data_IF_131604067664
#
_entry.id   IF_131604067664
#
_cell.length_a   1.000
_cell.length_b   1.000
_cell.length_c   1.000
_cell.angle_alpha   90.00
_cell.angle_beta   90.00
_cell.angle_gamma   90.00
#
_symmetry.space_group_name_H-M   'P 1'
#
loop_
_entity.id
_entity.type
_entity.pdbx_description
1 polymer ?
#
# COMPACT_ATOMS: atom_id res chain seq x y z
N UNK A 1 -6.97 3.47 -13.54
CA UNK A 1 -6.52 3.24 -14.17
C UNK A 1 -6.75 4.00 -15.41
N UNK A 2 -7.58 4.59 -15.82
CA UNK A 2 -8.76 5.15 -16.90
C UNK A 2 -7.64 6.51 -16.83
N UNK A 3 -7.87 7.31 -15.71
CA UNK A 3 -7.13 8.65 -15.73
C UNK A 3 -5.52 8.75 -16.37
N UNK A 4 -4.81 7.45 -16.09
CA UNK A 4 -3.91 7.20 -16.03
C UNK A 4 -3.28 6.89 -17.29
N UNK A 5 -3.84 5.72 -18.12
CA UNK A 5 -4.09 5.19 -19.70
C UNK A 5 -4.24 6.13 -20.11
N UNK A 6 -5.40 7.22 -20.16
CA UNK A 6 -5.48 8.00 -21.24
C UNK A 6 -4.05 9.27 -21.15
N UNK A 7 -3.78 9.45 -19.88
CA UNK A 7 -2.62 10.35 -20.21
C UNK A 7 -1.26 9.90 -20.51
N UNK A 8 -1.15 8.75 -20.36
CA UNK A 8 0.23 8.27 -20.44
C UNK A 8 0.61 7.08 -21.07
N UNK A 9 -0.15 6.60 -21.43
CA UNK A 9 -0.15 4.91 -21.98
C UNK A 9 0.16 4.82 -23.73
N UNK A 10 0.20 6.02 -24.27
CA UNK A 10 0.92 6.51 -25.39
C UNK A 10 2.51 6.59 -25.51
N UNK A 11 3.04 7.56 -24.42
CA UNK A 11 3.93 7.91 -24.15
C UNK A 11 4.61 6.61 -23.46
N UNK A 12 4.51 6.20 -22.38
CA UNK A 12 4.68 4.73 -21.90
C UNK A 12 5.81 3.60 -22.92
N UNK A 13 4.34 3.14 -23.98
CA UNK A 13 4.72 2.32 -25.28
C UNK A 13 5.57 3.20 -26.15
N UNK A 14 6.18 4.41 -26.24
CA UNK A 14 6.74 4.86 -27.41
C UNK A 14 8.20 5.43 -26.63
N UNK A 15 8.01 4.85 -25.29
CA UNK A 15 9.48 5.34 -24.27
C UNK A 15 10.54 3.87 -24.70
N UNK A 16 11.88 4.56 -24.89
CA UNK A 16 13.44 3.60 -24.61
C UNK A 16 13.20 3.36 -23.30
N UNK A 17 13.58 1.80 -22.83
CA UNK A 17 13.81 1.94 -21.85
C UNK A 17 15.18 1.86 -21.62
N UNK A 18 16.23 2.17 -22.56
CA UNK A 18 17.42 2.53 -22.39
C UNK A 18 17.76 3.99 -21.81
N UNK A 19 16.79 4.81 -21.85
CA UNK A 19 16.87 6.08 -21.56
C UNK A 19 15.98 6.50 -20.43
N UNK A 20 15.31 5.18 -19.59
CA UNK A 20 14.47 5.71 -18.52
C UNK A 20 15.35 5.73 -17.11
N UNK A 21 15.28 6.06 -16.34
CA UNK A 21 15.74 6.33 -14.86
C UNK A 21 15.72 4.62 -14.06
N UNK A 22 15.77 4.05 -13.52
CA UNK A 22 15.98 2.88 -12.88
C UNK A 22 14.88 3.57 -11.93
N UNK A 23 14.34 2.63 -11.46
CA UNK A 23 13.38 2.88 -10.17
C UNK A 23 13.48 3.20 -8.64
N UNK A 24 15.37 2.68 -8.40
CA UNK A 24 15.76 2.70 -7.30
C UNK A 24 16.41 4.66 -7.61
N UNK A 25 16.37 4.76 -8.43
CA UNK A 25 17.21 6.77 -8.50
C UNK A 25 15.81 7.35 -7.99
N UNK A 26 14.70 7.16 -8.15
CA UNK A 26 12.93 7.42 -7.73
C UNK A 26 12.56 7.39 -6.68
N UNK A 27 13.39 6.14 -6.05
CA UNK A 27 12.12 6.21 -4.91
C UNK A 27 13.71 5.66 -3.10
N UNK A 28 13.44 5.52 -2.41
CA UNK A 28 13.98 5.37 -0.86
C UNK A 28 13.14 3.92 -0.51
N UNK A 29 13.83 3.00 -0.33
CA UNK A 29 13.39 1.81 -0.05
C UNK A 29 13.34 1.81 1.69
N UNK A 30 12.37 1.01 2.25
CA UNK A 30 11.98 0.92 3.22
C UNK A 30 11.86 -1.06 3.16
N UNK A 31 13.19 -1.49 3.74
CA UNK A 31 13.10 -2.65 3.80
C UNK A 31 13.33 -3.21 5.40
N UNK A 32 12.55 -4.38 5.94
CA UNK A 32 13.08 -4.69 7.11
C UNK A 32 13.28 -6.05 7.40
N UNK A 33 13.67 -6.81 6.30
CA UNK A 33 13.12 -8.12 6.07
C UNK A 33 14.95 -8.29 6.97
N UNK A 34 14.69 -10.05 7.17
CA UNK A 34 15.93 -10.65 8.03
C UNK A 34 15.61 -11.23 8.89
N UNK A 35 14.35 -10.64 10.08
CA UNK A 35 14.39 -11.50 11.46
C UNK A 35 12.58 -10.93 11.33
N UNK A 36 11.95 -11.88 12.04
CA UNK A 36 10.60 -11.77 12.70
C UNK A 36 10.55 -10.53 14.07
N UNK A 37 10.05 -9.88 13.92
CA UNK A 37 10.18 -8.79 15.39
C UNK A 37 9.41 -9.59 16.46
N UNK A 38 9.72 -9.20 17.64
CA UNK A 38 8.71 -10.08 18.85
C UNK A 38 7.26 -9.65 18.72
N UNK A 39 6.26 -10.13 18.46
CA UNK A 39 4.94 -10.24 18.34
C UNK A 39 4.48 -9.79 19.42
N UNK A 40 2.92 -9.32 19.81
CA UNK A 40 2.36 -9.02 20.80
C UNK A 40 0.81 -9.17 20.52
N UNK A 41 0.02 -9.72 21.69
CA UNK A 41 -1.44 -9.91 21.49
C UNK A 41 -1.62 -9.19 22.70
N UNK A 42 -1.40 -7.90 23.30
CA UNK A 42 -1.40 -7.21 24.51
C UNK A 42 -2.04 -6.03 24.02
N UNK A 43 -1.54 -5.63 22.46
CA UNK A 43 -1.76 -4.55 21.70
C UNK A 43 -2.47 -4.25 20.50
N UNK A 44 -3.07 -3.59 19.90
CA UNK A 44 -3.18 -3.53 18.35
C UNK A 44 -2.87 -2.23 17.59
N UNK A 45 -2.18 -1.48 18.53
CA UNK A 45 -1.51 -0.20 17.98
C UNK A 45 -0.42 -0.62 17.18
N UNK A 46 0.40 -0.92 16.59
CA UNK A 46 1.21 -1.24 15.86
C UNK A 46 1.04 -2.25 14.58
N UNK A 47 0.00 -2.86 13.77
CA UNK A 47 0.19 -3.97 12.71
C UNK A 47 1.55 -4.09 11.96
N UNK A 48 1.44 -5.46 12.10
CA UNK A 48 2.56 -5.60 10.73
C UNK A 48 1.61 -5.72 9.62
N UNK A 49 2.09 -5.30 8.33
CA UNK A 49 1.17 -5.20 7.14
C UNK A 49 2.28 -6.31 6.16
N UNK A 50 1.62 -7.47 6.17
CA UNK A 50 2.37 -8.81 5.41
C UNK A 50 1.44 -8.38 3.95
N UNK A 51 1.26 -9.39 3.02
CA UNK A 51 1.04 -9.63 1.76
C UNK A 51 -0.84 -9.75 1.91
N UNK A 52 -1.54 -10.29 2.95
CA UNK A 52 -2.71 -10.59 3.09
C UNK A 52 -3.22 -9.35 3.19
N UNK A 53 -2.71 -7.77 3.65
CA UNK A 53 -3.34 -6.55 3.99
C UNK A 53 -3.08 -6.00 2.33
N UNK A 54 -2.57 -6.22 1.43
CA UNK A 54 -2.04 -5.97 0.37
C UNK A 54 -3.07 -6.65 -1.21
N UNK A 55 -3.55 -7.84 -0.55
CA UNK A 55 -4.88 -8.59 -1.48
C UNK A 55 -5.50 -7.69 -1.75
N UNK A 56 -6.40 -8.09 -2.98
CA UNK A 56 -7.69 -7.53 -3.38
C UNK A 56 -7.22 -6.19 -4.01
N UNK A 57 -8.71 -5.50 -4.78
CA UNK A 57 -8.58 -4.79 -5.99
C UNK A 57 -8.28 -2.94 -5.38
N UNK A 58 -8.93 -3.12 -3.54
CA UNK A 58 -8.52 -1.64 -3.51
C UNK A 58 -7.07 -1.09 -3.39
N UNK A 59 -6.89 0.20 -3.36
CA UNK A 59 -5.31 1.01 -3.58
C UNK A 59 -4.96 1.38 -2.21
N UNK A 60 -5.94 0.77 -1.19
CA UNK A 60 -5.68 1.50 0.17
C UNK A 60 -5.37 0.12 0.94
N UNK A 61 -4.46 0.08 1.64
CA UNK A 61 -4.14 -1.47 3.22
C UNK A 61 -5.49 -1.88 4.01
N UNK A 62 -5.46 -2.50 4.25
CA UNK A 62 -6.65 -3.40 4.51
C UNK A 62 -5.96 -3.60 5.85
N UNK A 63 -6.51 -2.98 6.63
CA UNK A 63 -5.75 -3.10 7.93
C UNK A 63 -6.49 -4.30 9.50
N UNK A 64 -7.86 -4.74 8.41
CA UNK A 64 -8.54 -5.43 8.87
C UNK A 64 -7.92 -6.78 8.69
N UNK A 65 -6.89 -6.89 7.58
CA UNK A 65 -6.25 -8.40 7.39
C UNK A 65 -4.97 -8.29 7.92
N UNK A 66 -4.35 -7.33 8.97
CA UNK A 66 -3.30 -7.55 10.15
C UNK A 66 -3.69 -8.19 11.14
N UNK A 67 -2.89 -9.67 10.89
CA UNK A 67 -3.59 -10.73 12.06
C UNK A 67 -1.74 -10.40 13.00
N UNK A 68 -0.97 -9.51 13.11
CA UNK A 68 0.09 -9.90 13.40
C UNK A 68 0.20 -7.93 14.14
N UNK A 69 0.71 -8.16 15.29
CA UNK A 69 1.22 -7.11 16.15
C UNK A 69 2.48 -6.92 16.54
N UNK A 70 3.19 -5.49 17.25
CA UNK A 70 3.78 -5.66 17.85
C UNK A 70 3.97 -4.02 18.73
N UNK A 71 4.58 -4.43 19.92
CA UNK A 71 4.00 -2.94 20.91
C UNK A 71 5.00 -2.12 20.73
N UNK A 72 4.80 -0.89 21.52
CA UNK A 72 5.15 0.27 21.08
C UNK A 72 7.47 0.35 21.16
N UNK A 73 7.44 -0.44 22.23
CA UNK A 73 8.97 -0.73 21.98
C UNK A 73 9.74 -1.15 21.04
N UNK A 74 9.43 -2.66 20.71
CA UNK A 74 9.75 -3.44 19.60
C UNK A 74 9.20 -1.84 18.30
N UNK A 75 8.31 -1.53 17.80
CA UNK A 75 7.98 -0.77 16.98
C UNK A 75 9.27 0.81 16.78
N UNK A 76 9.76 1.04 18.00
CA UNK A 76 10.48 2.30 17.97
C UNK A 76 12.17 1.61 18.11
N UNK A 77 12.39 0.31 17.58
CA UNK A 77 13.85 -0.37 17.84
C UNK A 77 14.38 -1.33 17.33
N UNK A 78 12.94 -2.17 16.77
CA UNK A 78 13.28 -3.20 16.24
C UNK A 78 13.91 -2.81 14.40
N UNK A 79 13.22 -1.94 13.84
CA UNK A 79 13.04 -2.03 12.27
C UNK A 79 13.80 -0.82 12.21
N UNK A 80 14.96 -1.56 11.50
CA UNK A 80 15.95 -0.19 10.83
C UNK A 80 15.62 0.55 9.82
N UNK A 81 15.06 -0.10 8.78
CA UNK A 81 14.59 1.25 7.63
C UNK A 81 13.85 1.74 8.21
N UNK A 82 12.92 2.06 9.11
CA UNK A 82 11.90 2.59 9.80
C UNK A 82 10.68 1.90 9.09
N UNK A 83 9.79 3.08 9.18
CA UNK A 83 8.26 2.51 8.98
C UNK A 83 7.75 3.47 7.22
N UNK A 84 6.62 2.78 6.79
CA UNK A 84 6.27 3.45 6.07
C UNK A 84 5.56 4.85 6.41
N UNK A 85 5.51 5.93 5.37
CA UNK A 85 4.82 7.15 5.49
C UNK A 85 3.66 6.97 4.72
N UNK A 86 2.98 7.90 5.10
CA UNK A 86 1.50 8.10 3.80
C UNK A 86 1.91 8.94 2.76
N UNK A 87 1.57 7.69 1.57
CA UNK A 87 2.04 7.75 -0.06
C UNK A 87 2.80 7.00 -0.24
N UNK A 88 3.52 6.49 0.91
CA UNK A 88 4.54 4.88 0.51
C UNK A 88 3.89 3.81 -0.38
N UNK A 89 4.81 2.89 -1.15
CA UNK A 89 3.66 2.05 -1.95
C UNK A 89 4.17 1.14 -1.79
N UNK A 90 3.18 0.15 -0.96
CA UNK A 90 3.86 -1.05 -0.46
C UNK A 90 3.80 -2.49 -1.43
N UNK A 91 4.79 -3.18 -1.57
CA UNK A 91 4.94 -4.07 -2.30
C UNK A 91 4.92 -5.16 -2.00
N UNK A 92 4.32 -6.57 -2.07
CA UNK A 92 4.69 -7.90 -1.81
C UNK A 92 6.21 -8.53 -2.76
N UNK A 93 6.79 -8.76 -1.95
CA UNK A 93 8.57 -9.63 -2.74
C UNK A 93 8.24 -10.95 -2.65
N UNK A 94 7.14 -11.60 -1.63
CA UNK A 94 7.40 -13.32 -1.29
C UNK A 94 6.07 -13.78 -1.51
N UNK A 95 5.79 -14.67 -1.70
CA UNK A 95 4.69 -15.25 -1.85
C UNK A 95 3.62 -14.94 -2.89
N UNK A 96 2.52 -14.38 -2.80
CA UNK A 96 1.76 -13.49 -3.95
C UNK A 96 2.45 -12.29 -4.21
N UNK A 97 3.33 -12.53 -5.64
CA UNK A 97 4.39 -11.47 -5.72
C UNK A 97 3.72 -10.24 -6.81
N UNK A 98 4.25 -9.01 -6.43
CA UNK A 98 4.02 -8.06 -6.78
C UNK A 98 2.43 -7.13 -6.52
N UNK A 99 1.88 -7.71 -5.07
CA UNK A 99 0.74 -7.16 -4.49
C UNK A 99 0.81 -5.80 -4.18
N UNK A 100 0.07 -4.95 -4.11
CA UNK A 100 0.66 -3.18 -4.36
C UNK A 100 -0.75 -2.57 -3.23
N UNK A 101 -0.37 -2.00 -2.65
CA UNK A 101 -1.43 -0.46 -2.12
C UNK A 101 -0.41 0.68 -1.71
N UNK A 102 -1.02 1.75 -1.77
CA UNK A 102 -0.33 2.67 -1.10
C UNK A 102 -0.79 3.06 0.50
N UNK A 103 0.18 3.28 1.54
CA UNK A 103 0.12 3.22 2.72
C UNK A 103 -0.61 4.78 3.06
N UNK A 104 -1.69 4.98 3.77
CA UNK A 104 -2.39 5.97 4.31
C UNK A 104 -2.46 6.41 5.53
N UNK A 105 -1.90 5.45 6.41
CA UNK A 105 -1.95 5.13 7.88
C UNK A 105 -1.28 5.71 8.70
N UNK A 106 -1.63 6.07 9.62
CA UNK A 106 -0.56 6.90 10.49
C UNK A 106 0.82 5.83 11.80
N UNK A 107 0.35 4.25 11.43
CA UNK A 107 0.92 3.38 12.19
C UNK A 107 0.75 2.24 10.93
N UNK A 108 2.02 1.61 11.32
CA UNK A 108 2.26 -0.21 10.62
C UNK A 108 3.71 -0.16 10.38
N UNK A 109 3.58 -1.67 10.24
CA UNK A 109 5.55 -2.14 10.46
C UNK A 109 5.28 -2.79 8.68
N UNK A 110 6.26 -2.95 7.69
CA UNK A 110 6.87 -3.84 6.94
C UNK A 110 6.60 -4.98 7.14
N UNK A 111 6.20 -6.25 6.99
CA UNK A 111 6.83 -7.41 7.12
C UNK A 111 8.10 -8.08 6.56
N UNK A 112 8.60 -8.63 6.47
CA UNK A 112 9.50 -9.65 5.90
C UNK A 112 8.93 -9.74 4.20
N UNK A 113 7.91 -9.99 3.86
CA UNK A 113 7.60 -10.62 2.41
C UNK A 113 7.11 -8.99 1.72
N UNK A 114 7.18 -7.79 2.30
CA UNK A 114 6.55 -6.46 1.98
C UNK A 114 8.00 -5.42 2.09
N UNK A 115 7.89 -4.75 1.19
CA UNK A 115 8.46 -3.84 1.47
C UNK A 115 8.14 -2.46 1.00
N UNK A 116 8.48 -1.39 1.25
CA UNK A 116 7.74 0.26 1.12
C UNK A 116 8.72 0.85 0.46
N UNK A 117 8.29 1.53 -1.04
CA UNK A 117 8.87 2.12 -2.25
C UNK A 117 8.58 3.91 -1.30
N UNK A 118 9.07 4.75 -0.79
CA UNK A 118 8.92 6.22 -1.06
C UNK A 118 9.42 6.96 -1.74
N UNK A 119 8.92 7.16 -3.06
CA UNK A 119 9.14 8.25 -3.60
C UNK A 119 9.87 9.33 -3.21
N UNK A 120 10.59 9.99 -4.20
CA UNK A 120 11.31 11.42 -3.75
C UNK A 120 11.50 12.17 -4.82
N UNK A 121 11.57 11.98 -6.08
CA UNK A 121 11.73 12.82 -6.90
C UNK A 121 10.70 12.16 -8.65
N UNK A 122 9.61 11.76 -7.91
CA UNK A 122 8.20 11.28 -8.55
C UNK A 122 7.20 10.95 -8.08
N UNK A 123 6.12 11.24 -9.10
CA UNK A 123 4.75 11.30 -8.01
C UNK A 123 4.57 9.91 -7.11
N UNK A 124 4.28 9.81 -6.23
CA UNK A 124 3.68 8.56 -5.71
C UNK A 124 2.17 8.32 -6.19
N UNK A 125 1.55 8.94 -6.55
CA UNK A 125 0.34 8.08 -7.33
C UNK A 125 0.95 7.90 -8.87
N UNK A 126 1.24 8.57 -9.57
CA UNK A 126 2.49 8.32 -10.95
C UNK A 126 2.73 6.87 -10.45
N UNK A 127 3.53 7.03 -9.98
CA UNK A 127 4.43 5.72 -9.58
C UNK A 127 3.47 4.65 -9.07
N UNK A 128 2.59 4.35 -8.47
CA UNK A 128 1.30 3.65 -7.79
C UNK A 128 0.78 2.75 -9.35
N UNK A 129 0.46 3.67 -10.27
CA UNK A 129 -0.32 3.81 -11.11
C UNK A 129 0.70 2.88 -12.07
N UNK A 130 1.79 3.53 -12.86
CA UNK A 130 2.49 2.79 -13.47
C UNK A 130 3.33 1.21 -12.90
N UNK A 131 3.65 0.90 -11.65
CA UNK A 131 3.91 -0.14 -11.03
C UNK A 131 2.93 -0.98 -11.19
N UNK A 132 1.91 -0.93 -11.31
CA UNK A 132 0.21 -1.71 -11.55
C UNK A 132 0.31 -2.01 -12.84
N UNK A 133 0.89 -0.96 -13.57
CA UNK A 133 0.39 -1.55 -15.32
C UNK A 133 1.52 -2.73 -15.50
N UNK A 134 3.03 -2.27 -15.31
CA UNK A 134 4.11 -3.68 -15.42
C UNK A 134 3.92 -4.21 -14.40
N UNK A 135 2.94 -4.82 -13.41
CA UNK A 135 2.98 -5.53 -12.08
C UNK A 135 3.39 -6.99 -12.90
N UNK A 136 2.96 -7.58 -14.58
CA UNK A 136 3.24 -8.87 -15.10
C UNK A 136 5.00 -8.81 -15.52
N UNK A 137 5.86 -7.80 -15.58
CA UNK A 137 7.09 -7.52 -15.75
C UNK A 137 7.96 -7.69 -14.31
N UNK A 138 7.04 -7.25 -13.41
CA UNK A 138 7.91 -7.44 -11.91
C UNK A 138 7.59 -8.92 -11.39
N UNK A 139 6.68 -9.89 -11.62
CA UNK A 139 6.20 -10.88 -11.78
C UNK A 139 6.89 -11.31 -12.47
N UNK A 140 7.58 -11.51 -12.84
CA UNK A 140 8.85 -12.47 -14.55
C UNK A 140 10.06 -12.09 -13.12
N UNK A 141 10.52 -11.22 -12.55
CA UNK A 141 11.86 -11.46 -11.94
C UNK A 141 11.84 -12.59 -10.71
N UNK A 142 10.58 -13.31 -10.75
CA UNK A 142 10.90 -14.92 -9.50
C UNK A 142 11.95 -15.49 -10.08
N UNK A 143 12.64 -15.84 -8.96
CA UNK A 143 13.55 -16.97 -8.76
C UNK A 143 13.29 -17.74 -7.63
N UNK A 144 12.17 -17.55 -7.00
CA UNK A 144 11.73 -19.01 -6.20
C UNK A 144 11.00 -20.08 -6.93
N UNK A 145 11.41 -21.31 -6.78
CA UNK A 145 10.84 -22.67 -7.63
C UNK A 145 9.82 -22.96 -6.74
N UNK A 146 9.94 -22.71 -5.36
CA UNK A 146 8.97 -24.03 -4.53
C UNK A 146 8.44 -22.58 -3.72
N UNK A 147 8.89 -21.68 -3.60
CA UNK A 147 8.05 -20.47 -2.96
C UNK A 147 8.33 -19.22 -3.54
N UNK A 148 7.36 -18.98 -4.57
CA UNK A 148 7.91 -17.40 -4.97
C UNK A 148 7.97 -16.33 -4.38
N UNK A 149 9.65 -15.55 -5.25
CA UNK A 149 10.10 -14.41 -4.83
C UNK A 149 11.01 -13.63 -5.56
N UNK A 150 10.88 -12.26 -5.45
CA UNK A 150 11.33 -11.50 -6.24
C UNK A 150 13.11 -10.60 -5.66
N UNK A 151 13.45 -10.74 -5.62
CA UNK A 151 14.56 -10.02 -5.60
C UNK A 151 14.25 -8.07 -5.14
N UNK A 152 14.57 -7.06 -4.65
CA UNK A 152 14.38 -5.90 -4.64
C UNK A 152 15.44 -5.06 -5.42
N UNK A 153 16.55 -6.12 -5.69
CA UNK A 153 17.55 -5.63 -6.48
C UNK A 153 17.05 -5.48 -7.89
N UNK A 154 16.02 -6.70 -8.06
CA UNK A 154 15.53 -6.76 -9.84
C UNK A 154 14.66 -5.48 -9.49
N UNK A 155 13.75 -5.29 -8.38
CA UNK A 155 12.60 -4.76 -8.85
C UNK A 155 13.44 -3.05 -8.93
N UNK A 156 14.52 -2.87 -8.32
CA UNK A 156 15.10 -1.08 -8.18
C UNK A 156 15.54 -1.13 -9.65
N UNK A 157 16.18 -2.02 -10.10
CA UNK A 157 16.86 -2.21 -11.93
C UNK A 157 15.55 -1.72 -12.51
N UNK A 158 14.57 -1.68 -12.77
CA UNK A 158 13.32 -1.85 -13.31
C UNK A 158 13.37 -0.72 -13.82
N UNK A 159 13.00 -0.27 -15.16
CA UNK A 159 13.63 1.53 -15.72
C UNK A 159 12.17 1.85 -15.69
N UNK A 160 11.78 3.19 -15.24
CA UNK A 160 10.54 3.71 -15.05
C UNK A 160 10.79 5.31 -16.14
N UNK A 161 9.39 5.08 -17.05
CA UNK A 161 9.36 6.27 -17.85
C UNK A 161 8.81 7.10 -17.25
N UNK A 162 9.68 8.27 -17.02
CA UNK A 162 9.20 10.07 -16.16
C UNK A 162 8.92 10.81 -17.32
N UNK A 163 7.18 11.09 -16.92
CA UNK A 163 6.48 12.40 -17.98
C UNK A 163 6.96 13.11 -17.45
N UNK A 164 6.98 14.47 -18.18
CA UNK A 164 7.28 16.10 -18.19
C UNK A 164 6.33 16.60 -17.37
N UNK A 165 7.08 17.18 -16.28
CA UNK A 165 6.66 17.48 -14.92
C UNK A 165 5.45 18.84 -14.57
N UNK A 166 4.94 19.18 -16.03
CA UNK A 166 4.01 19.86 -16.11
C UNK A 166 2.35 18.48 -16.09
N UNK A 167 3.06 17.75 -16.78
CA UNK A 167 1.65 16.24 -17.42
C UNK A 167 1.77 15.70 -15.84
N UNK A 168 2.51 15.50 -15.02
CA UNK A 168 2.78 14.54 -13.76
C UNK A 168 2.00 15.64 -12.89
N UNK A 169 2.48 17.20 -12.65
CA UNK A 169 1.76 17.57 -11.55
C UNK A 169 0.10 18.02 -11.81
N UNK A 170 -0.26 17.82 -13.37
CA UNK A 170 -1.68 17.86 -13.88
C UNK A 170 -2.82 16.52 -13.23
N UNK A 171 -1.88 15.70 -13.12
CA UNK A 171 -2.60 13.84 -13.22
C UNK A 171 -2.74 13.69 -11.45
N UNK A 172 -1.68 14.22 -11.28
CA UNK A 172 -1.36 14.20 -9.49
C UNK A 172 -2.30 15.14 -8.66
N UNK A 173 -2.60 16.11 -9.27
CA UNK A 173 -3.68 17.37 -8.65
C UNK A 173 -5.17 16.53 -8.89
N UNK A 174 -5.22 15.72 -10.05
CA UNK A 174 -6.45 14.81 -9.91
C UNK A 174 -7.05 13.96 -8.82
N UNK A 175 -5.74 12.67 -9.44
CA UNK A 175 -5.26 11.44 -8.66
C UNK A 175 -5.32 11.98 -7.33
N UNK A 176 -4.83 12.99 -6.60
CA UNK A 176 -4.53 13.03 -4.84
C UNK A 176 -5.60 13.12 -3.81
N UNK A 177 -7.18 14.22 -5.21
CA UNK A 177 -7.99 14.44 -4.94
C UNK A 177 -9.17 12.87 -4.74
N UNK A 178 -8.72 12.22 -5.69
CA UNK A 178 -9.90 10.69 -5.84
C UNK A 178 -8.95 9.96 -4.85
N UNK A 179 -7.82 9.92 -4.24
CA UNK A 179 -7.10 8.63 -3.60
C UNK A 179 -7.34 9.14 -1.81
N UNK A 180 -7.57 10.73 -1.78
CA UNK A 180 -8.16 11.23 -0.38
C UNK A 180 -9.65 10.83 -0.16
N UNK A 181 -10.25 10.82 -1.52
CA UNK A 181 -12.12 10.80 -1.16
C UNK A 181 -12.17 9.20 -0.86
N UNK A 182 -11.03 8.61 -1.89
CA UNK A 182 -11.56 6.75 -1.34
C UNK A 182 -10.46 6.44 -0.23
N UNK A 183 -9.84 7.36 0.53
CA UNK A 183 -9.38 6.87 1.67
C UNK A 183 -10.68 7.59 3.12
N UNK A 184 -10.99 8.77 2.89
CA UNK A 184 -12.45 9.25 3.68
C UNK A 184 -13.43 8.37 4.14
N UNK A 185 -13.95 7.68 2.38
CA UNK A 185 -14.70 6.58 2.20
C UNK A 185 -14.34 5.26 3.03
N UNK A 186 -13.69 5.38 2.81
CA UNK A 186 -12.37 3.73 3.60
C UNK A 186 -12.97 4.00 4.96
N UNK A 187 -12.56 5.00 5.62
CA UNK A 187 -12.40 5.34 6.78
C UNK A 187 -14.14 5.50 7.78
N UNK A 188 -14.85 5.98 6.72
CA UNK A 188 -16.37 6.47 7.16
C UNK A 188 -17.03 5.02 7.27
N UNK A 189 -16.55 4.40 6.19
CA UNK A 189 -17.26 2.58 6.33
C UNK A 189 -16.84 1.98 7.53
N UNK A 190 -15.46 2.13 8.05
CA UNK A 190 -14.80 1.31 9.07
C UNK A 190 -15.47 1.62 10.24
N UNK A 191 -16.06 3.22 10.25
CA UNK A 191 -16.82 3.90 11.60
C UNK A 191 -18.21 3.14 11.68
N UNK A 192 -18.96 3.28 10.46
CA UNK A 192 -19.93 2.42 10.12
C UNK A 192 -20.36 1.06 10.28
N UNK A 193 -19.54 0.50 10.41
CA UNK A 193 -19.44 -1.07 11.24
C UNK A 193 -18.98 -0.94 12.18
N UNK A 194 -18.45 -0.06 12.93
CA UNK A 194 -17.96 -0.54 14.27
C UNK A 194 -19.73 0.02 14.80
N UNK A 195 -19.89 1.18 14.25
CA UNK A 195 -21.52 1.39 15.00
C UNK A 195 -22.40 0.59 14.80
N UNK A 196 -22.54 0.11 13.50
CA UNK A 196 -23.46 -0.95 13.56
C UNK A 196 -23.51 -2.62 14.52
N UNK A 197 -22.04 -2.63 14.47
CA UNK A 197 -21.65 -3.82 15.24
C UNK A 197 -22.04 -3.81 16.84
N UNK A 198 -21.85 -2.36 17.24
CA UNK A 198 -22.43 -1.98 18.54
C UNK A 198 -23.88 -1.60 18.76
N UNK A 199 -23.92 -1.60 18.12
CA UNK A 199 -25.81 -0.85 17.91
C UNK A 199 -26.40 -2.32 17.58
N UNK A 200 -26.54 -3.06 16.74
CA UNK A 200 -27.26 -4.41 16.69
C UNK A 200 -27.55 -5.22 17.46
N UNK A 201 -26.32 -5.55 18.52
CA UNK A 201 -26.68 -6.58 19.81
C UNK A 201 -28.00 -5.87 20.47
N UNK A 202 -27.91 -4.41 20.59
CA UNK A 202 -28.62 -3.84 22.29
C UNK A 202 -30.15 -3.08 21.26
N UNK A 203 -30.17 -3.22 20.06
CA UNK A 203 -31.39 -3.34 19.41
C UNK A 203 -32.03 -4.55 19.31
N UNK A 204 -31.69 -5.83 19.04
CA UNK A 204 -31.91 -7.13 19.24
C UNK A 204 -32.34 -7.82 20.86
N UNK A 205 -31.43 -6.81 21.69
CA UNK A 205 -32.07 -7.08 23.15
C UNK A 205 -32.92 -6.36 23.46
N UNK A 206 -33.63 -5.16 22.85
CA UNK A 206 -34.64 -4.46 23.36
C UNK A 206 -34.24 -3.55 24.41
N UNK A 207 -32.69 -3.53 24.34
CA UNK A 207 -32.01 -2.14 25.14
C UNK A 207 -32.17 -0.87 24.55
N UNK A 208 -32.58 -0.62 22.93
CA UNK A 208 -33.11 0.17 22.35
C UNK A 208 -33.87 -0.13 22.13
N UNK A 209 -34.93 0.88 22.05
CA UNK A 209 -36.32 0.83 21.30
C UNK A 209 -36.37 1.63 20.24
N UNK A 210 -36.03 1.05 18.72
CA UNK A 210 -35.90 1.65 17.57
C UNK A 210 -37.41 2.84 17.55
N UNK A 211 -38.82 2.46 18.03
CA UNK A 211 -39.85 3.33 17.82
C UNK A 211 -39.50 4.84 18.38
N UNK A 212 -38.43 5.07 19.35
CA UNK A 212 -38.09 6.33 19.99
C UNK A 212 -37.06 7.02 19.24
N UNK A 213 -36.96 6.66 18.82
CA UNK A 213 -35.64 7.46 17.78
C UNK A 213 -36.17 8.03 16.21
N UNK A 214 -36.91 9.14 16.14
CA UNK A 214 -37.85 9.77 15.49
C UNK A 214 -36.66 9.84 14.25
N UNK A 215 -37.29 9.05 13.11
CA UNK A 215 -37.57 9.03 11.91
C UNK A 215 -37.74 9.90 11.20
#
# INVERSE_FOLDING_TARGET
>A
MALFSHSFAEDIAAASTDTCPALGDLVVIIDNRGKTPPLTIETFDYPIIDVGALKGTGRIIDFNNCTKFVNQSTYKSWFRSGHPKPWDILISTVGSLAEMKIFLGSKGCVAQNVVALRATSISPLYLYQYLRLIRSDLVAYNIGSVQPSIKVTHIVKHPIFVPERSRLEAFEKIAKVLTNQLYDNYNENELLKKLRDALLPRLMSGEINASTIGL
#
